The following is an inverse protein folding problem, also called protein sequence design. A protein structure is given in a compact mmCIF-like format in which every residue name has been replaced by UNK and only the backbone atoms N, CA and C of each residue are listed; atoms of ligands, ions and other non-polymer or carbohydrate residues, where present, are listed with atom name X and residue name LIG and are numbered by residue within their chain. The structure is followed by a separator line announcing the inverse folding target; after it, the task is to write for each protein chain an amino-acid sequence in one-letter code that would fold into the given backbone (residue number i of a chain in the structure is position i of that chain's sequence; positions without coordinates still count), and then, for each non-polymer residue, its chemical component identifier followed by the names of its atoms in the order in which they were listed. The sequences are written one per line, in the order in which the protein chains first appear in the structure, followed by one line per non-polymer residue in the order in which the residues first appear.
data_IF_128064834505
#
_entry.id   IF_128064834505
#
_cell.length_a   1.000
_cell.length_b   1.000
_cell.length_c   1.000
_cell.angle_alpha   90.00
_cell.angle_beta   90.00
_cell.angle_gamma   90.00
#
_symmetry.space_group_name_H-M   'P 1'
#
loop_
_entity.id
_entity.type
_entity.pdbx_description
1 polymer ?
#
# COMPACT_ATOMS: atom_id res chain seq x y z
N UNK A 1 15.68 -14.56 -12.90
CA UNK A 1 16.89 -13.96 -13.45
C UNK A 1 17.48 -13.61 -14.90
N UNK A 2 17.64 -12.63 -15.21
CA UNK A 2 17.79 -12.91 -16.75
C UNK A 2 19.69 -13.04 -16.61
N UNK A 3 20.27 -14.68 -17.64
CA UNK A 3 21.37 -14.99 -17.33
C UNK A 3 22.12 -14.18 -18.07
N UNK A 4 21.79 -13.31 -19.34
CA UNK A 4 22.61 -12.57 -20.09
C UNK A 4 22.09 -11.09 -20.28
N UNK A 5 23.06 -10.16 -19.40
CA UNK A 5 22.25 -8.64 -19.75
C UNK A 5 22.84 -7.52 -21.22
N UNK A 6 21.40 -8.35 -21.86
CA UNK A 6 21.32 -7.20 -23.31
C UNK A 6 20.74 -5.88 -22.64
N UNK A 7 21.45 -4.96 -23.12
CA UNK A 7 20.57 -3.33 -22.84
C UNK A 7 19.73 -3.33 -23.52
N UNK A 8 18.81 -4.27 -24.85
CA UNK A 8 18.04 -4.23 -25.76
C UNK A 8 16.46 -4.93 -24.99
N UNK A 9 16.91 -6.02 -24.30
CA UNK A 9 16.48 -6.67 -23.30
C UNK A 9 15.37 -6.20 -21.98
N UNK A 10 14.19 -6.00 -22.00
CA UNK A 10 13.72 -4.90 -20.64
C UNK A 10 13.76 -6.25 -19.97
N UNK A 11 14.30 -5.86 -18.61
CA UNK A 11 14.25 -6.81 -17.61
C UNK A 11 13.34 -6.16 -16.62
N UNK A 12 12.02 -6.94 -16.80
CA UNK A 12 11.11 -6.21 -16.35
C UNK A 12 10.86 -7.30 -14.95
N UNK A 13 10.59 -6.98 -13.47
CA UNK A 13 10.37 -7.55 -12.39
C UNK A 13 8.65 -7.74 -12.52
N UNK A 14 7.74 -8.79 -11.61
CA UNK A 14 6.49 -8.67 -10.82
C UNK A 14 6.29 -8.57 -9.51
N UNK A 15 5.78 -8.36 -9.55
CA UNK A 15 5.17 -8.49 -7.71
C UNK A 15 3.52 -8.49 -7.77
N UNK A 16 3.32 -8.97 -6.90
CA UNK A 16 1.66 -8.83 -6.43
C UNK A 16 1.10 -8.00 -6.05
N UNK A 17 0.24 -7.20 -6.65
CA UNK A 17 -0.31 -5.59 -6.58
C UNK A 17 -1.36 -5.47 -6.68
N UNK A 18 -2.33 -4.99 -6.36
CA UNK A 18 -3.97 -4.43 -6.72
C UNK A 18 -3.93 -4.19 -8.38
N UNK A 19 -4.39 -4.94 -8.82
CA UNK A 19 -5.34 -4.95 -10.21
C UNK A 19 -6.30 -3.74 -10.27
N UNK A 20 -7.41 -3.96 -9.11
CA UNK A 20 -8.55 -3.02 -9.31
C UNK A 20 -8.52 -3.10 -7.74
N UNK A 21 -9.22 -1.86 -6.90
CA UNK A 21 -9.47 -1.17 -6.39
C UNK A 21 -10.49 0.02 -5.91
N UNK A 22 -11.37 -0.07 -4.97
CA UNK A 22 -12.40 0.77 -4.54
C UNK A 22 -11.73 1.65 -3.33
N UNK A 23 -11.98 2.83 -3.09
CA UNK A 23 -12.21 3.40 -1.94
C UNK A 23 -13.72 3.42 -0.86
N UNK A 24 -13.43 2.62 -0.07
CA UNK A 24 -13.99 3.17 1.34
C UNK A 24 -13.98 3.86 2.71
N UNK A 25 -15.06 4.59 3.19
CA UNK A 25 -14.92 5.62 4.14
C UNK A 25 -15.43 5.06 5.46
N UNK A 26 -14.89 5.24 6.53
CA UNK A 26 -14.82 5.06 7.48
C UNK A 26 -14.79 6.34 8.42
N UNK A 27 -15.80 5.86 9.52
CA UNK A 27 -16.05 7.21 10.92
C UNK A 27 -15.03 6.88 11.63
N UNK A 28 -13.80 7.61 11.96
CA UNK A 28 -12.95 7.40 12.96
C UNK A 28 -13.12 8.24 14.60
N UNK A 29 -13.37 8.11 15.48
CA UNK A 29 -13.63 8.26 16.93
C UNK A 29 -13.10 9.12 16.96
N UNK A 30 -13.57 10.83 17.48
CA UNK A 30 -12.23 11.85 18.40
C UNK A 30 -12.37 11.36 19.33
N UNK A 31 -11.71 12.66 20.01
CA UNK A 31 -11.60 12.74 21.54
C UNK A 31 -12.30 14.08 22.32
N UNK A 32 -11.60 13.97 23.49
CA UNK A 32 -12.07 15.60 24.33
C UNK A 32 -11.62 16.77 23.27
N UNK A 33 -12.51 17.80 23.09
CA UNK A 33 -11.93 18.99 22.07
C UNK A 33 -11.79 18.41 20.61
N UNK A 34 -11.75 17.59 20.20
CA UNK A 34 -11.46 16.85 18.67
C UNK A 34 -12.38 15.94 18.15
N UNK A 35 -13.26 16.58 17.48
CA UNK A 35 -14.62 16.07 16.68
C UNK A 35 -14.13 14.77 15.72
N UNK A 36 -15.15 13.99 15.84
CA UNK A 36 -14.96 12.67 15.02
C UNK A 36 -14.33 13.07 13.42
N UNK A 37 -13.93 12.23 12.79
CA UNK A 37 -13.54 12.35 11.17
C UNK A 37 -13.58 11.46 10.43
N UNK A 38 -13.36 11.76 9.19
CA UNK A 38 -13.69 10.62 8.10
C UNK A 38 -12.51 10.28 7.29
N UNK A 39 -12.35 8.96 7.23
CA UNK A 39 -11.34 8.39 7.04
C UNK A 39 -11.66 7.32 5.52
N UNK A 40 -10.97 7.70 4.25
CA UNK A 40 -11.20 6.71 3.40
C UNK A 40 -9.70 6.41 2.79
N UNK A 41 -10.11 5.08 2.51
CA UNK A 41 -8.78 4.01 2.19
C UNK A 41 -8.81 3.48 1.37
N UNK A 42 -7.85 2.75 0.02
CA UNK A 42 -8.09 1.87 -0.81
C UNK A 42 -8.43 0.02 -0.34
N UNK A 43 -9.14 -0.41 -1.07
CA UNK A 43 -9.48 -1.93 -0.69
C UNK A 43 -9.55 -2.40 -2.07
N UNK A 44 -8.63 -3.10 -2.28
CA UNK A 44 -8.23 -4.19 -3.08
C UNK A 44 -9.78 -5.12 -3.49
N UNK A 45 -10.04 -4.60 -4.60
CA UNK A 45 -11.09 -5.50 -5.44
C UNK A 45 -10.63 -7.07 -5.77
N UNK A 46 -9.49 -6.78 -6.82
CA UNK A 46 -8.84 -8.18 -7.85
C UNK A 46 -7.29 -7.56 -7.56
N UNK A 47 -6.92 -8.74 -7.47
CA UNK A 47 -4.85 -8.96 -7.41
C UNK A 47 -4.44 -9.59 -8.46
N UNK A 48 -2.97 -9.49 -8.65
CA UNK A 48 -2.60 -9.94 -10.21
C UNK A 48 -0.51 -9.58 -9.47
N UNK A 49 -0.34 -10.42 -10.75
CA UNK A 49 0.76 -10.47 -10.50
C UNK A 49 1.48 -9.50 -12.27
N UNK A 50 1.74 -8.33 -11.75
CA UNK A 50 2.16 -7.04 -12.59
C UNK A 50 3.45 -6.89 -12.12
N UNK A 51 3.66 -5.16 -13.10
CA UNK A 51 4.35 -4.03 -12.51
C UNK A 51 3.69 -2.98 -11.55
N UNK A 52 5.03 -2.70 -10.36
CA UNK A 52 4.26 -2.22 -9.72
C UNK A 52 4.30 -0.34 -10.17
N UNK A 53 2.61 -0.46 -9.52
CA UNK A 53 2.16 0.89 -10.51
C UNK A 53 2.56 2.22 -9.59
N UNK A 54 4.00 2.97 -9.87
CA UNK A 54 4.12 3.87 -9.23
C UNK A 54 3.83 5.44 -9.02
N UNK A 55 2.85 5.19 -9.66
CA UNK A 55 1.78 6.58 -9.59
C UNK A 55 1.08 6.77 -8.11
N UNK A 56 1.06 5.11 -8.05
CA UNK A 56 0.00 4.89 -6.88
C UNK A 56 0.38 4.33 -5.77
N UNK A 57 1.24 3.53 -5.67
CA UNK A 57 1.91 2.87 -4.61
C UNK A 57 3.35 2.78 -4.64
N UNK A 58 3.97 3.17 -3.59
CA UNK A 58 5.33 3.23 -3.23
C UNK A 58 5.75 1.90 -3.26
N UNK A 59 7.02 1.70 -4.21
CA UNK A 59 7.18 0.32 -4.81
C UNK A 59 8.29 -0.07 -3.99
N UNK A 60 8.21 -0.39 -2.51
CA UNK A 60 9.67 -0.19 -1.56
C UNK A 60 9.95 -1.97 -1.32
N UNK A 61 11.25 -2.48 -0.86
CA UNK A 61 11.42 -3.70 -0.42
C UNK A 61 10.56 -4.13 1.16
N UNK A 62 10.51 -2.67 1.88
CA UNK A 62 9.71 -3.42 3.10
C UNK A 62 8.83 -1.93 3.50
N UNK A 63 7.97 -1.57 4.03
CA UNK A 63 6.89 -0.52 4.27
C UNK A 63 6.82 -0.67 6.04
N UNK A 64 6.15 0.07 6.80
CA UNK A 64 6.03 -0.38 8.22
C UNK A 64 4.97 -1.38 8.47
N UNK A 65 4.25 -1.62 7.31
CA UNK A 65 3.39 -3.17 7.94
C UNK A 65 1.93 -1.90 7.60
N UNK A 66 0.90 -3.56 7.77
CA UNK A 66 -0.37 -2.76 7.62
C UNK A 66 -1.00 -2.22 8.98
N UNK A 67 -0.92 -3.37 9.87
CA UNK A 67 -0.99 -2.45 11.47
C UNK A 67 -0.37 -2.15 11.68
N UNK A 68 0.91 -0.86 11.16
CA UNK A 68 1.76 -0.07 12.61
C UNK A 68 0.66 1.21 12.99
N UNK A 69 0.82 1.55 13.78
CA UNK A 69 0.19 2.78 14.49
C UNK A 69 1.44 3.21 15.39
N UNK A 70 1.56 4.44 15.47
CA UNK A 70 2.72 5.22 16.35
C UNK A 70 2.61 5.34 17.79
N UNK A 71 1.21 4.86 18.46
CA UNK A 71 0.65 4.99 20.11
C UNK A 71 0.53 3.55 20.24
N UNK A 72 0.73 2.41 19.76
CA UNK A 72 0.48 1.12 19.88
C UNK A 72 1.60 0.60 20.92
N UNK A 73 2.65 1.16 21.05
CA UNK A 73 4.04 1.05 21.71
C UNK A 73 4.27 1.66 23.19
N UNK A 74 3.10 2.60 23.60
CA UNK A 74 3.10 3.26 24.73
C UNK A 74 2.88 2.45 25.77
N UNK A 75 3.11 1.15 26.20
CA UNK A 75 2.60 0.70 27.39
C UNK A 75 3.71 1.14 28.28
N UNK A 76 2.99 1.73 29.53
CA UNK A 76 3.29 2.18 30.39
C UNK A 76 4.56 3.29 31.02
#
# INVERSE_FOLDING_TARGET
DLVYRDPARPNIQKTCTYKELVYETVKVPGCAHHADSLYTYPVATDCQCGKCNGDSTDCTVRGLGPGYCSFSESRD
#
